data_IF_199784574871
#
_entry.id   IF_199784574871
#
_cell.length_a   1.000
_cell.length_b   1.000
_cell.length_c   1.000
_cell.angle_alpha   90.00
_cell.angle_beta   90.00
_cell.angle_gamma   90.00
#
_symmetry.space_group_name_H-M   'P 1'
#
loop_
_entity.id
_entity.type
_entity.pdbx_description
1 polymer ?
#
# COMPACT_ATOMS: atom_id res chain seq x y z
N UNK A 1 -72.52 48.83 40.28
CA UNK A 1 -71.80 49.94 39.49
C UNK A 1 -70.12 50.11 40.54
N UNK A 2 -69.18 49.62 38.93
CA UNK A 2 -67.95 50.24 39.01
C UNK A 2 -66.82 48.67 40.11
N UNK A 3 -66.37 48.15 39.02
CA UNK A 3 -65.10 48.12 38.97
C UNK A 3 -63.96 47.81 40.06
N UNK A 4 -63.35 46.53 39.63
CA UNK A 4 -61.90 46.16 39.89
C UNK A 4 -61.40 45.12 39.00
N UNK A 5 -60.52 45.31 38.12
CA UNK A 5 -59.35 45.47 37.99
C UNK A 5 -58.65 43.98 38.23
N UNK A 6 -58.53 43.62 36.98
CA UNK A 6 -57.35 42.45 36.71
C UNK A 6 -55.93 42.52 37.26
N UNK A 7 -55.29 41.65 37.78
CA UNK A 7 -53.18 41.81 37.52
C UNK A 7 -53.27 40.48 37.11
N UNK A 8 -52.81 40.08 35.91
CA UNK A 8 -52.05 38.70 35.31
C UNK A 8 -50.68 38.68 35.68
N UNK A 9 -50.19 37.77 36.53
CA UNK A 9 -48.76 37.67 36.68
C UNK A 9 -48.34 36.25 35.68
N UNK A 10 -47.54 35.96 35.06
CA UNK A 10 -47.05 35.06 34.34
C UNK A 10 -46.31 34.42 35.13
N UNK A 11 -46.81 33.17 35.01
CA UNK A 11 -46.33 31.10 35.90
C UNK A 11 -45.02 30.90 34.50
N UNK A 12 -43.89 31.46 35.14
CA UNK A 12 -42.94 30.75 34.29
C UNK A 12 -42.53 29.13 34.91
N UNK A 13 -43.07 28.20 33.73
CA UNK A 13 -42.88 27.07 33.74
C UNK A 13 -41.84 26.68 33.43
N UNK A 14 -40.78 26.01 33.92
CA UNK A 14 -39.42 25.64 33.67
C UNK A 14 -39.59 24.33 32.92
N UNK A 15 -39.47 24.60 31.47
CA UNK A 15 -39.53 22.85 31.10
C UNK A 15 -37.67 22.49 30.90
N UNK A 16 -37.63 21.42 31.82
CA UNK A 16 -36.05 20.68 32.11
C UNK A 16 -36.23 19.55 30.26
N UNK A 17 -35.61 19.96 29.63
CA UNK A 17 -35.40 19.53 28.46
C UNK A 17 -34.27 18.92 28.74
N UNK A 18 -34.39 17.41 29.23
CA UNK A 18 -33.35 16.36 29.08
C UNK A 18 -33.05 16.00 27.99
N UNK A 19 -31.33 16.91 27.55
CA UNK A 19 -31.17 15.70 25.94
C UNK A 19 -30.30 14.88 26.25
N UNK A 20 -31.27 13.48 26.19
CA UNK A 20 -30.33 12.50 25.97
C UNK A 20 -29.41 12.19 24.30
N UNK A 21 -28.55 13.01 24.35
CA UNK A 21 -27.24 12.06 23.61
C UNK A 21 -27.50 10.99 23.10
N UNK A 22 -27.77 10.67 22.48
CA UNK A 22 -27.37 9.33 21.75
C UNK A 22 -26.10 8.50 21.32
N UNK A 23 -24.91 8.67 21.78
CA UNK A 23 -23.81 8.42 21.62
C UNK A 23 -23.45 6.90 20.72
N UNK A 24 -23.65 6.81 19.32
CA UNK A 24 -23.69 5.83 18.48
C UNK A 24 -22.22 5.23 18.88
N UNK A 25 -22.24 4.26 19.10
CA UNK A 25 -21.09 3.25 19.25
C UNK A 25 -20.62 3.24 18.10
N UNK A 26 -19.70 4.45 18.03
CA UNK A 26 -18.93 3.85 17.10
C UNK A 26 -18.07 2.55 16.58
N UNK A 27 -18.47 1.94 16.34
CA UNK A 27 -18.38 0.16 15.47
C UNK A 27 -16.64 0.53 15.09
N UNK A 28 -15.39 0.21 16.13
CA UNK A 28 -14.39 0.30 15.53
C UNK A 28 -13.99 -0.77 14.18
N UNK A 29 -13.91 -0.16 13.33
CA UNK A 29 -13.61 -0.73 11.80
C UNK A 29 -12.26 -1.32 12.14
N UNK A 30 -11.99 -2.36 11.21
CA UNK A 30 -10.89 -3.06 11.86
C UNK A 30 -10.81 -3.22 9.67
N UNK A 31 -9.40 -3.17 9.45
CA UNK A 31 -9.48 -3.43 7.95
C UNK A 31 -8.06 -4.01 8.21
N UNK A 32 -7.81 -5.35 7.28
CA UNK A 32 -7.00 -6.24 7.15
C UNK A 32 -6.48 -6.36 6.02
N UNK A 33 -5.26 -5.56 5.44
CA UNK A 33 -4.70 -5.69 4.11
C UNK A 33 -3.43 -6.01 4.18
N UNK A 34 -3.03 -6.86 3.27
CA UNK A 34 -1.68 -7.23 2.72
C UNK A 34 -1.27 -6.86 1.60
N UNK A 35 -0.23 -6.20 1.74
CA UNK A 35 1.10 -5.80 0.53
C UNK A 35 2.13 -6.97 -0.10
N UNK A 36 1.46 -7.37 -1.20
CA UNK A 36 2.46 -8.40 -1.98
C UNK A 36 3.02 -7.19 -2.73
N UNK A 37 4.70 -7.27 -2.63
CA UNK A 37 5.88 -6.65 -3.47
C UNK A 37 7.41 -6.90 -3.54
N UNK A 38 8.03 -5.90 -3.09
CA UNK A 38 9.21 -5.82 -3.20
C UNK A 38 9.75 -4.45 -2.57
N UNK A 39 11.20 -4.01 -2.57
CA UNK A 39 11.79 -2.89 -1.88
C UNK A 39 11.30 -1.48 -2.63
N UNK A 40 10.16 -1.59 -3.40
CA UNK A 40 9.34 -0.69 -3.60
C UNK A 40 8.23 -0.72 -2.33
N UNK A 41 7.84 -1.45 -2.12
CA UNK A 41 6.97 -1.60 -0.98
C UNK A 41 7.68 -1.40 0.34
N UNK A 42 9.03 -2.10 0.52
CA UNK A 42 9.87 -2.04 1.84
C UNK A 42 10.63 -0.78 2.25
N UNK A 43 11.17 -0.48 1.26
CA UNK A 43 11.87 0.62 1.60
C UNK A 43 10.81 1.73 2.01
N UNK A 44 11.70 3.06 3.00
CA UNK A 44 10.68 4.22 3.48
C UNK A 44 9.40 3.62 4.44
N UNK A 45 9.26 2.49 4.96
CA UNK A 45 8.67 1.70 5.52
C UNK A 45 6.86 2.13 4.87
N UNK A 46 7.50 2.18 3.36
CA UNK A 46 6.01 2.84 2.54
C UNK A 46 4.27 2.49 3.21
N UNK A 47 4.41 1.28 3.59
CA UNK A 47 3.53 0.46 3.92
C UNK A 47 2.96 0.71 5.66
N UNK A 48 3.56 0.71 6.01
CA UNK A 48 3.39 1.98 7.30
C UNK A 48 3.35 3.18 7.70
N UNK A 49 4.08 3.76 6.22
CA UNK A 49 3.13 5.60 6.48
C UNK A 49 1.58 5.45 5.48
N UNK A 50 1.54 4.43 4.85
CA UNK A 50 -0.28 4.10 4.60
C UNK A 50 -1.16 3.63 5.91
N UNK A 51 -0.40 3.03 6.20
CA UNK A 51 -1.12 2.43 7.58
C UNK A 51 -1.50 3.81 8.48
N UNK A 52 -0.56 4.84 8.44
CA UNK A 52 -0.67 6.16 9.76
C UNK A 52 -1.44 6.87 8.80
N UNK A 53 -1.70 7.36 7.61
CA UNK A 53 -2.61 7.96 7.01
C UNK A 53 -3.93 7.36 7.37
N UNK A 54 -4.01 6.46 6.76
CA UNK A 54 -5.61 5.46 7.03
C UNK A 54 -5.86 5.42 8.33
N UNK A 55 -5.13 5.47 9.15
CA UNK A 55 -5.67 5.89 10.81
C UNK A 55 -5.83 7.09 10.97
N UNK A 56 -5.09 7.97 10.56
CA UNK A 56 -5.40 9.42 10.69
C UNK A 56 -6.55 9.82 10.10
N UNK A 57 -6.55 9.74 8.58
CA UNK A 57 -7.79 10.01 7.67
C UNK A 57 -9.06 9.51 8.42
N UNK A 58 -9.08 8.29 8.76
CA UNK A 58 -10.30 7.51 9.65
C UNK A 58 -10.73 7.26 10.67
N UNK A 59 -11.15 8.26 11.53
CA UNK A 59 -11.09 7.90 12.96
C UNK A 59 -11.84 6.67 13.25
N UNK A 60 -11.61 6.05 14.55
CA UNK A 60 -12.15 4.61 14.48
C UNK A 60 -11.84 3.68 13.66
N UNK A 61 -10.73 3.50 12.59
CA UNK A 61 -10.10 2.83 11.89
C UNK A 61 -9.03 2.06 12.57
N UNK A 62 -8.97 0.80 13.00
CA UNK A 62 -7.63 -0.57 13.17
C UNK A 62 -7.48 -0.71 11.41
N UNK A 63 -6.43 -0.21 11.41
CA UNK A 63 -5.30 -0.65 10.32
C UNK A 63 -4.08 -1.94 10.15
N UNK A 64 -4.70 -3.28 9.89
CA UNK A 64 -4.05 -4.18 10.36
C UNK A 64 -3.16 -4.70 8.92
N UNK A 65 -2.19 -4.03 9.17
CA UNK A 65 -0.92 -4.58 7.94
C UNK A 65 -0.18 -5.75 8.04
N UNK A 66 -0.16 -6.50 6.66
CA UNK A 66 0.79 -7.83 6.71
C UNK A 66 1.81 -7.58 5.14
N UNK A 67 3.17 -7.56 5.13
CA UNK A 67 4.13 -7.32 3.86
C UNK A 67 4.55 -8.61 3.61
N UNK A 68 3.84 -9.13 2.27
CA UNK A 68 4.99 -10.14 1.80
C UNK A 68 6.31 -9.37 0.82
N UNK A 69 7.24 -9.53 0.91
CA UNK A 69 8.11 -8.90 0.47
C UNK A 69 9.94 -9.70 0.32
N UNK A 70 9.95 -9.97 -0.93
CA UNK A 70 11.12 -10.39 -1.68
C UNK A 70 11.88 -9.75 -2.64
N UNK A 71 12.88 -8.99 -2.13
CA UNK A 71 13.65 -7.68 -2.99
C UNK A 71 14.05 -8.22 -4.22
N UNK A 72 13.53 -7.17 -5.32
CA UNK A 72 13.23 -7.19 -6.81
C UNK A 72 12.57 -8.23 -7.34
N UNK A 73 11.57 -8.84 -6.99
CA UNK A 73 10.80 -10.06 -7.28
C UNK A 73 9.66 -9.72 -7.68
N UNK A 74 9.50 -10.01 -9.02
CA UNK A 74 7.64 -9.71 -9.54
C UNK A 74 6.30 -10.73 -8.94
N UNK A 75 5.29 -9.92 -9.41
CA UNK A 75 4.05 -11.29 -9.25
C UNK A 75 4.34 -12.30 -9.74
N UNK A 76 5.05 -12.99 -10.70
CA UNK A 76 5.05 -14.31 -11.34
C UNK A 76 6.74 -14.47 -10.58
N UNK A 77 7.28 -14.29 -9.96
CA UNK A 77 7.90 -15.09 -8.80
C UNK A 77 6.88 -14.95 -7.07
N UNK A 78 6.29 -14.26 -6.58
CA UNK A 78 5.29 -14.03 -5.34
C UNK A 78 4.78 -15.97 -5.79
N UNK A 79 3.96 -15.74 -7.00
CA UNK A 79 3.14 -17.16 -7.31
C UNK A 79 4.32 -18.28 -7.15
N UNK A 80 5.72 -18.47 -7.71
CA UNK A 80 6.66 -19.13 -7.69
C UNK A 80 6.94 -19.54 -6.37
N UNK A 81 6.89 -18.58 -5.47
CA UNK A 81 7.06 -18.62 -3.71
C UNK A 81 6.02 -19.05 -3.31
N UNK A 82 4.95 -19.46 -3.47
CA UNK A 82 4.18 -19.77 -2.78
C UNK A 82 2.92 -18.56 -2.18
N UNK A 83 2.67 -17.74 -2.59
CA UNK A 83 2.38 -16.07 -1.81
C UNK A 83 0.71 -16.37 -2.19
N UNK A 84 0.46 -17.17 -3.06
CA UNK A 84 -1.01 -17.78 -3.44
C UNK A 84 -1.86 -18.54 -1.84
N UNK A 85 -0.93 -19.22 -1.45
CA UNK A 85 -1.57 -19.41 -0.05
C UNK A 85 -1.91 -19.04 1.30
N UNK A 86 -1.14 -17.45 1.06
CA UNK A 86 -1.51 -16.24 2.14
C UNK A 86 -2.33 -15.61 1.69
N UNK A 87 -2.20 -15.33 0.71
CA UNK A 87 -3.77 -14.81 0.19
C UNK A 87 -4.78 -15.52 0.16
N UNK A 88 -4.97 -17.05 0.21
CA UNK A 88 -6.12 -17.88 0.61
C UNK A 88 -5.94 -17.95 2.34
N UNK A 89 -5.18 -17.52 3.52
CA UNK A 89 -4.99 -17.85 4.71
C UNK A 89 -6.13 -18.30 5.36
N UNK A 90 -7.74 -17.42 5.05
CA UNK A 90 -8.80 -17.58 5.21
C UNK A 90 -9.23 -18.90 4.81
N UNK A 91 -9.30 -19.82 3.75
CA UNK A 91 -9.42 -20.72 3.34
C UNK A 91 -8.61 -21.99 2.81
N UNK A 92 -7.47 -21.46 2.99
CA UNK A 92 -5.58 -22.61 2.55
C UNK A 92 -6.09 -23.56 4.00
N UNK A 93 -6.04 -25.11 2.30
CA UNK A 93 -5.66 -26.42 3.67
C UNK A 93 -4.18 -26.68 3.84
N UNK A 94 -4.08 -27.38 5.25
CA UNK A 94 -3.27 -27.95 5.63
C UNK A 94 -2.14 -28.87 4.31
N UNK A 95 -2.84 -29.62 3.44
CA UNK A 95 -2.70 -29.91 1.94
C UNK A 95 -1.91 -29.12 1.23
N UNK A 96 -2.76 -27.56 1.19
CA UNK A 96 -1.65 -27.27 0.06
C UNK A 96 -0.92 -26.78 0.65
N UNK A 97 -0.50 -26.41 1.82
CA UNK A 97 0.63 -25.23 2.25
C UNK A 97 1.55 -26.30 2.47
N UNK A 98 1.80 -28.02 2.47
CA UNK A 98 2.34 -28.35 2.25
C UNK A 98 2.97 -29.22 1.83
N UNK A 99 2.16 -29.14 0.31
CA UNK A 99 2.22 -29.08 -0.94
C UNK A 99 3.20 -27.90 -1.64
N UNK A 100 2.80 -26.42 -0.78
CA UNK A 100 4.00 -25.38 -1.54
C UNK A 100 5.25 -25.69 -0.42
N UNK A 101 5.35 -26.02 0.91
CA UNK A 101 6.19 -26.01 1.04
C UNK A 101 7.20 -27.11 0.34
N UNK A 102 6.57 -28.67 -0.24
CA UNK A 102 7.53 -29.39 -0.43
C UNK A 102 7.88 -29.31 -1.82
N UNK A 103 7.20 -28.04 -2.83
CA UNK A 103 7.52 -27.48 -3.82
C UNK A 103 9.01 -26.59 -3.58
N UNK A 104 8.63 -25.82 -2.39
CA UNK A 104 9.80 -25.09 -2.04
C UNK A 104 11.15 -25.57 -1.91
N UNK A 105 10.93 -26.37 -1.58
CA UNK A 105 12.37 -27.90 -0.72
C UNK A 105 13.01 -27.96 -2.17
N UNK A 106 12.01 -28.32 -3.03
CA UNK A 106 12.56 -28.98 -4.12
C UNK A 106 13.22 -28.05 -4.78
N UNK A 107 12.91 -26.47 -5.10
CA UNK A 107 13.32 -25.14 -5.75
C UNK A 107 15.32 -25.15 -4.79
N UNK A 108 14.97 -25.21 -3.22
CA UNK A 108 15.98 -24.95 -2.65
C UNK A 108 16.82 -25.84 -3.42
N UNK A 109 16.64 -27.26 -3.34
CA UNK A 109 17.54 -28.29 -3.59
C UNK A 109 18.58 -27.88 -4.90
N UNK A 110 17.40 -27.07 -5.94
CA UNK A 110 17.58 -27.24 -7.34
C UNK A 110 18.50 -25.56 -7.98
N UNK A 111 18.67 -24.90 -7.01
CA UNK A 111 19.03 -23.77 -7.36
C UNK A 111 19.43 -22.87 -5.39
N UNK A 112 21.01 -23.26 -5.07
CA UNK A 112 21.53 -22.37 -4.19
C UNK A 112 21.83 -21.75 -4.13
N UNK A 113 21.83 -21.02 -5.60
CA UNK A 113 21.94 -18.90 -5.54
C UNK A 113 20.45 -18.61 -5.40
N UNK A 114 19.15 -19.64 -5.35
CA UNK A 114 18.26 -18.96 -4.79
C UNK A 114 17.74 -18.32 -3.35
N UNK A 115 18.38 -17.06 -3.19
CA UNK A 115 18.45 -16.66 -1.90
C UNK A 115 16.61 -16.97 -1.33
N UNK A 116 15.28 -16.53 -2.46
CA UNK A 116 14.13 -16.51 -2.06
C UNK A 116 13.60 -17.53 -1.42
N UNK A 117 13.72 -18.56 -2.45
CA UNK A 117 13.22 -19.99 -2.06
C UNK A 117 13.39 -19.84 -0.62
N UNK A 118 14.24 -19.95 -0.01
CA UNK A 118 14.80 -20.47 1.78
C UNK A 118 13.91 -19.93 2.20
N UNK A 119 13.82 -18.37 1.97
CA UNK A 119 13.12 -17.40 3.05
C UNK A 119 11.56 -17.38 2.81
N UNK A 120 10.83 -18.18 1.63
CA UNK A 120 9.72 -18.40 1.45
C UNK A 120 9.46 -19.57 2.10
N UNK A 121 9.93 -20.61 2.06
CA UNK A 121 10.28 -21.99 3.05
C UNK A 121 9.95 -21.95 4.19
N UNK A 122 10.88 -20.91 4.80
CA UNK A 122 10.96 -20.45 6.37
C UNK A 122 9.63 -20.00 6.68
N UNK A 123 9.40 -19.36 5.80
CA UNK A 123 7.68 -18.78 6.48
C UNK A 123 6.32 -19.52 6.02
N UNK A 124 6.84 -20.27 5.13
CA UNK A 124 5.35 -21.76 4.80
C UNK A 124 5.83 -22.45 5.66
N UNK A 125 7.04 -23.21 6.39
CA UNK A 125 7.15 -23.71 7.50
C UNK A 125 6.86 -23.19 8.47
N UNK A 126 6.54 -21.61 9.31
CA UNK A 126 6.60 -21.00 10.04
C UNK A 126 4.60 -21.21 10.12
N UNK A 127 4.10 -20.59 9.01
CA UNK A 127 2.61 -20.42 9.03
C UNK A 127 2.01 -22.19 9.11
N UNK A 128 2.45 -23.34 8.81
CA UNK A 128 1.49 -23.87 8.79
C UNK A 128 1.02 -24.75 10.03
N UNK A 129 2.07 -24.21 11.00
CA UNK A 129 1.51 -24.85 12.64
C UNK A 129 0.40 -23.77 13.01
N UNK A 130 -0.13 -22.56 12.14
CA UNK A 130 -0.47 -21.62 12.46
C UNK A 130 -1.75 -21.05 11.59
N UNK A 131 -2.09 -22.29 10.46
CA UNK A 131 -3.38 -21.89 10.12
C UNK A 131 -4.66 -21.46 10.83
N UNK A 132 -5.24 -22.70 11.85
CA UNK A 132 -6.25 -22.17 12.54
C UNK A 132 -6.36 -21.29 12.54
N UNK A 133 -5.32 -20.08 13.18
CA UNK A 133 -5.22 -19.48 14.20
C UNK A 133 -4.97 -18.12 13.48
N UNK A 134 -4.72 -18.20 12.30
CA UNK A 134 -4.64 -17.16 11.09
C UNK A 134 -5.68 -16.81 10.19
N UNK A 135 -7.15 -17.79 10.52
CA UNK A 135 -8.18 -17.91 9.60
C UNK A 135 -8.63 -16.36 9.27
N UNK A 136 -8.03 -15.47 8.70
CA UNK A 136 -8.45 -14.32 8.82
C UNK A 136 -8.25 -13.81 7.27
N UNK A 137 -9.79 -13.01 6.87
CA UNK A 137 -9.79 -12.89 5.59
C UNK A 137 -9.31 -11.35 5.14
N UNK A 138 -8.96 -11.12 3.58
CA UNK A 138 -7.61 -9.89 3.57
C UNK A 138 -9.65 -8.94 3.37
N UNK A 139 -9.32 -7.97 3.67
CA UNK A 139 -10.60 -6.86 3.21
C UNK A 139 -9.56 -6.23 2.25
N UNK A 140 -7.91 -6.27 1.84
CA UNK A 140 -7.44 -5.25 0.86
C UNK A 140 -6.48 -6.24 0.55
N UNK A 141 -6.10 -6.80 -1.02
CA UNK A 141 -4.62 -7.40 -1.42
C UNK A 141 -4.19 -5.80 -2.37
N UNK A 142 -3.15 -5.30 -1.77
CA UNK A 142 -2.23 -4.60 -2.80
C UNK A 142 -1.12 -5.55 -3.23
N UNK A 143 -1.12 -5.19 -4.47
CA UNK A 143 -0.67 -5.74 -5.34
C UNK A 143 0.47 -4.94 -6.78
N UNK A 144 2.03 -5.02 -5.95
CA UNK A 144 3.07 -4.00 -6.57
C UNK A 144 3.21 -4.70 -7.77
N UNK A 145 3.83 -3.64 -8.51
CA UNK A 145 4.03 -4.09 -10.06
C UNK A 145 5.88 -3.93 -9.95
N UNK A 146 6.48 -4.59 -10.71
CA UNK A 146 8.14 -4.43 -10.84
C UNK A 146 8.76 -4.60 -12.06
N UNK A 147 9.03 -3.57 -12.98
CA UNK A 147 9.33 -3.44 -14.81
C UNK A 147 8.45 -4.67 -15.83
N UNK A 148 8.00 -5.82 -14.79
CA UNK A 148 7.07 -6.44 -15.25
C UNK A 148 5.58 -6.57 -15.69
N UNK A 149 5.47 -5.00 -15.82
CA UNK A 149 4.44 -4.23 -16.08
C UNK A 149 4.46 -3.43 -17.59
N UNK A 150 5.97 -3.41 -18.05
CA UNK A 150 6.32 -2.36 -19.62
C UNK A 150 6.28 -3.34 -20.94
N UNK A 151 7.09 -4.88 -20.72
CA UNK A 151 7.51 -5.67 -21.66
C UNK A 151 6.59 -6.57 -21.83
N UNK A 152 6.57 -7.16 -23.16
CA UNK A 152 5.35 -8.10 -23.81
C UNK A 152 3.60 -7.72 -23.80
N UNK A 153 3.02 -8.58 -24.88
CA UNK A 153 1.61 -8.19 -24.67
C UNK A 153 0.86 -9.44 -24.64
N UNK A 154 -0.02 -10.45 -23.50
CA UNK A 154 -0.02 -9.57 -22.18
C UNK A 154 1.68 -9.52 -21.30
N UNK A 155 2.11 -8.26 -20.60
CA UNK A 155 2.98 -8.19 -19.73
C UNK A 155 3.04 -9.42 -18.48
N UNK A 156 4.22 -9.88 -17.99
CA UNK A 156 4.02 -10.60 -17.11
C UNK A 156 3.26 -9.93 -15.65
N UNK A 157 2.99 -8.75 -15.49
CA UNK A 157 2.35 -8.01 -14.54
C UNK A 157 0.92 -8.77 -14.69
N UNK A 158 0.66 -8.33 -16.05
CA UNK A 158 -0.93 -8.33 -16.62
C UNK A 158 -1.48 -10.17 -16.69
N UNK A 159 -0.45 -11.02 -17.13
CA UNK A 159 -0.63 -12.30 -16.69
C UNK A 159 -0.59 -12.72 -15.20
N UNK A 160 0.53 -12.52 -14.38
CA UNK A 160 0.03 -12.83 -12.55
C UNK A 160 -1.12 -12.06 -11.59
N UNK A 161 -1.04 -10.95 -12.09
CA UNK A 161 -1.68 -9.95 -10.80
C UNK A 161 -3.40 -10.46 -11.36
N UNK A 162 -4.06 -10.83 -12.05
CA UNK A 162 -5.41 -11.18 -12.25
C UNK A 162 -5.21 -12.66 -11.42
N UNK A 163 -4.54 -13.63 -11.82
CA UNK A 163 -4.21 -14.80 -10.27
C UNK A 163 -4.54 -14.24 -8.69
N UNK A 164 -3.78 -13.65 -8.13
CA UNK A 164 -3.70 -12.90 -6.97
C UNK A 164 -5.18 -12.52 -6.66
N UNK A 165 -6.01 -11.51 -7.95
CA UNK A 165 -6.79 -10.48 -7.66
C UNK A 165 -8.03 -11.67 -7.59
N UNK A 166 -7.87 -12.69 -8.19
CA UNK A 166 -9.12 -14.04 -8.22
C UNK A 166 -9.31 -14.11 -6.52
N UNK A 167 -8.04 -14.78 -6.36
CA UNK A 167 -8.02 -15.13 -4.95
C UNK A 167 -8.21 -14.27 -3.69
N UNK A 168 -8.01 -13.30 -4.17
CA UNK A 168 -8.52 -12.01 -3.19
C UNK A 168 -9.91 -11.54 -3.17
N UNK A 169 -10.58 -11.70 -4.54
CA UNK A 169 -12.25 -11.47 -4.75
C UNK A 169 -12.73 -12.69 -4.14
N UNK A 170 -12.18 -14.06 -4.13
CA UNK A 170 -12.85 -15.07 -3.82
C UNK A 170 -13.52 -15.16 -2.70
N UNK A 171 -12.86 -14.28 -1.46
CA UNK A 171 -12.70 -13.90 -0.14
C UNK A 171 -13.31 -12.23 0.01
N UNK A 172 -14.23 -11.79 -1.03
CA UNK A 172 -14.61 -10.15 -0.94
C UNK A 172 -13.52 -9.22 -1.14
N UNK A 173 -12.07 -9.44 -0.81
CA UNK A 173 -11.49 -8.71 -1.02
C UNK A 173 -11.31 -7.47 -1.82
N UNK A 174 -11.29 -6.32 -1.69
CA UNK A 174 -10.92 -5.55 -2.72
C UNK A 174 -9.66 -5.36 -3.09
N UNK A 175 -8.97 -5.24 -4.44
CA UNK A 175 -7.82 -5.21 -5.42
C UNK A 175 -6.99 -4.09 -5.86
N UNK A 176 -5.76 -3.30 -4.98
CA UNK A 176 -5.10 -2.53 -5.64
C UNK A 176 -4.08 -2.77 -6.23
N UNK A 177 -4.13 -2.59 -7.91
CA UNK A 177 -2.60 -2.54 -8.59
C UNK A 177 -1.86 -1.30 -7.79
N UNK A 178 -0.46 -1.49 -7.06
CA UNK A 178 0.22 -0.67 -7.11
C UNK A 178 1.31 -0.40 -7.85
N UNK A 179 0.86 0.31 -9.42
CA UNK A 179 1.68 0.19 -10.52
C UNK A 179 3.03 1.46 -10.13
N UNK A 180 4.71 0.19 -10.38
CA UNK A 180 5.54 1.51 -9.74
C UNK A 180 6.27 1.78 -11.08
N UNK A 181 7.50 2.63 -10.77
CA UNK A 181 7.73 3.66 -11.62
C UNK A 181 9.27 3.50 -11.60
N UNK A 182 9.80 2.59 -11.70
CA UNK A 182 11.65 2.53 -11.54
C UNK A 182 12.25 3.11 -12.95
N UNK A 183 11.78 2.97 -14.00
CA UNK A 183 11.86 3.39 -14.85
C UNK A 183 11.70 5.21 -15.26
N UNK A 184 10.96 5.78 -14.72
CA UNK A 184 10.92 7.05 -14.64
C UNK A 184 11.09 8.02 -14.11
N UNK A 185 11.41 7.45 -13.02
CA UNK A 185 12.42 8.22 -11.81
C UNK A 185 13.81 9.01 -12.03
N UNK A 186 13.44 10.76 -11.61
CA UNK A 186 14.52 11.74 -11.82
C UNK A 186 15.74 11.27 -10.83
N UNK A 187 16.97 11.14 -11.01
CA UNK A 187 17.64 11.75 -9.81
C UNK A 187 18.19 12.85 -9.64
N UNK A 188 17.76 14.04 -10.90
CA UNK A 188 18.58 14.97 -10.70
C UNK A 188 17.36 16.34 -11.37
N UNK A 189 17.41 17.56 -10.84
CA UNK A 189 15.94 18.08 -11.45
C UNK A 189 16.15 18.13 -12.94
N UNK A 190 14.51 18.46 -13.54
CA UNK A 190 14.83 18.40 -14.75
C UNK A 190 13.99 20.18 -15.10
N UNK A 191 15.06 19.73 -16.77
CA UNK A 191 14.72 21.11 -17.24
C UNK A 191 14.04 21.36 -18.22
N UNK A 192 13.10 20.18 -18.67
CA UNK A 192 12.19 20.17 -19.04
C UNK A 192 11.16 18.97 -19.11
N UNK A 193 9.71 19.08 -19.79
CA UNK A 193 8.94 18.33 -19.27
C UNK A 193 9.18 16.99 -19.23
N UNK A 194 8.88 16.02 -19.04
CA UNK A 194 9.26 14.29 -19.36
C UNK A 194 8.21 14.73 -20.63
N UNK A 195 8.41 13.37 -21.65
CA UNK A 195 7.44 13.24 -22.62
C UNK A 195 6.61 11.99 -21.80
N UNK A 196 5.26 12.50 -22.29
CA UNK A 196 4.02 11.89 -22.07
C UNK A 196 3.52 10.83 -22.38
N UNK A 197 3.92 10.64 -23.92
CA UNK A 197 3.65 9.60 -24.62
C UNK A 197 3.68 8.22 -24.06
N UNK A 198 4.95 7.93 -23.57
CA UNK A 198 5.29 6.35 -22.95
C UNK A 198 4.58 6.03 -21.97
N UNK A 199 4.41 7.15 -21.11
CA UNK A 199 3.68 7.01 -19.72
C UNK A 199 1.91 6.95 -20.18
N UNK A 200 1.31 7.45 -20.98
CA UNK A 200 0.15 7.54 -20.85
C UNK A 200 -0.14 5.96 -21.86
N UNK A 201 1.05 5.63 -22.98
CA UNK A 201 0.70 4.64 -23.58
C UNK A 201 0.75 3.36 -22.01
N UNK A 202 1.69 3.35 -21.72
CA UNK A 202 1.92 2.51 -20.02
C UNK A 202 0.53 2.55 -19.49
N UNK A 203 0.04 3.57 -19.33
CA UNK A 203 -1.23 3.78 -18.07
C UNK A 203 -2.82 3.05 -18.68
N UNK A 204 -2.79 3.54 -20.36
CA UNK A 204 -3.92 2.57 -20.89
C UNK A 204 -3.72 1.39 -20.49
N UNK A 205 -2.90 0.85 -20.24
CA UNK A 205 -2.65 -0.97 -20.82
C UNK A 205 -3.17 -1.19 -18.75
N UNK A 206 -2.64 -0.51 -17.88
CA UNK A 206 -2.78 -0.62 -16.96
C UNK A 206 -4.44 -0.61 -15.95
N UNK A 207 -4.94 0.40 -16.71
CA UNK A 207 -6.26 0.69 -16.78
C UNK A 207 -6.86 -0.10 -17.11
N UNK A 208 -6.98 -0.62 -18.59
CA UNK A 208 -7.43 -2.14 -19.30
C UNK A 208 -7.01 -3.05 -18.53
N UNK A 209 -6.13 -3.83 -17.33
CA UNK A 209 -5.99 -4.72 -16.90
C UNK A 209 -6.97 -4.43 -15.24
N UNK A 210 -6.83 -3.06 -14.92
CA UNK A 210 -7.11 -2.84 -13.58
C UNK A 210 -9.27 -3.09 -14.01
N UNK A 211 -9.72 -2.55 -15.02
CA UNK A 211 -10.90 -2.44 -15.79
C UNK A 211 -11.41 -4.02 -15.31
N UNK A 212 -10.34 -5.16 -16.07
CA UNK A 212 -10.67 -6.55 -16.68
C UNK A 212 -11.09 -7.49 -15.04
N UNK A 213 -10.16 -7.07 -13.64
CA UNK A 213 -10.06 -7.49 -12.60
C UNK A 213 -10.93 -6.85 -11.64
N UNK A 214 -11.61 -5.51 -11.85
CA UNK A 214 -12.23 -4.69 -11.28
C UNK A 214 -11.39 -4.05 -9.91
N UNK A 215 -10.26 -3.37 -10.31
CA UNK A 215 -9.04 -3.34 -9.19
C UNK A 215 -8.82 -1.55 -9.17
N UNK A 216 -9.12 -0.79 -8.05
CA UNK A 216 -8.40 0.38 -7.94
C UNK A 216 -6.99 0.38 -8.16
N UNK A 217 -6.76 1.73 -8.76
CA UNK A 217 -4.75 1.87 -9.33
C UNK A 217 -4.21 2.97 -8.39
N UNK A 218 -2.99 2.39 -7.69
CA UNK A 218 -2.47 3.82 -7.57
C UNK A 218 -1.23 3.69 -8.57
N UNK A 219 -1.47 4.36 -9.86
CA UNK A 219 -0.08 4.47 -10.86
C UNK A 219 0.72 5.77 -10.76
N UNK A 220 1.51 5.38 -10.33
CA UNK A 220 2.66 6.15 -10.30
C UNK A 220 3.77 6.47 -11.06
N UNK A 221 3.33 5.91 -12.32
CA UNK A 221 4.54 6.58 -13.72
C UNK A 221 3.32 7.67 -13.76
N UNK A 222 2.40 8.29 -13.86
CA UNK A 222 1.05 9.34 -14.38
C UNK A 222 1.41 10.03 -12.97
N UNK A 223 1.67 9.87 -11.86
CA UNK A 223 1.66 10.52 -10.59
C UNK A 223 3.24 10.91 -10.68
N UNK A 224 4.39 10.26 -10.72
CA UNK A 224 5.94 10.80 -11.44
C UNK A 224 5.59 11.88 -12.51
N UNK A 225 5.14 11.60 -13.89
CA UNK A 225 5.29 12.45 -14.75
C UNK A 225 4.75 13.90 -14.19
N UNK A 226 3.59 13.75 -13.37
CA UNK A 226 2.68 15.45 -13.16
C UNK A 226 3.48 15.92 -12.20
N UNK A 227 4.19 15.03 -11.19
CA UNK A 227 5.32 15.86 -10.22
C UNK A 227 5.93 16.36 -11.01
N UNK A 228 7.00 15.96 -11.92
CA UNK A 228 7.88 16.49 -12.67
C UNK A 228 7.42 17.46 -13.78
N UNK A 229 6.30 17.82 -14.19
CA UNK A 229 6.02 18.44 -14.99
C UNK A 229 5.51 19.57 -13.87
N UNK A 230 5.21 19.72 -12.97
CA UNK A 230 4.90 20.71 -11.81
C UNK A 230 5.89 21.37 -10.73
N UNK A 231 6.49 20.24 -10.72
CA UNK A 231 7.58 20.61 -9.87
C UNK A 231 9.18 19.84 -10.39
N UNK A 232 9.81 20.40 -11.36
CA UNK A 232 10.94 19.97 -12.09
C UNK A 232 12.66 20.00 -11.30
N UNK A 233 12.09 20.90 -9.86
CA UNK A 233 13.05 20.77 -9.12
C UNK A 233 13.54 19.65 -8.54
N UNK A 234 12.06 18.89 -8.03
CA UNK A 234 12.12 17.55 -7.17
C UNK A 234 12.45 16.49 -7.80
N UNK A 235 13.35 15.92 -7.29
CA UNK A 235 13.88 14.14 -7.62
C UNK A 235 13.31 13.19 -6.88
N UNK A 236 13.11 12.03 -7.30
CA UNK A 236 11.90 11.04 -7.09
C UNK A 236 12.78 9.52 -7.25
N UNK A 237 14.16 9.71 -7.32
CA UNK A 237 15.14 8.52 -6.83
C UNK A 237 16.07 9.39 -6.10
N UNK A 238 16.67 8.49 -5.38
CA UNK A 238 18.57 8.72 -4.99
C UNK A 238 19.27 8.77 -6.10
N UNK A 239 20.49 9.36 -6.07
CA UNK A 239 21.43 9.79 -6.76
C UNK A 239 22.38 8.00 -6.82
N UNK A 240 22.76 8.19 -5.72
CA UNK A 240 24.15 6.57 -5.40
C UNK A 240 22.85 5.40 -5.38
N UNK A 241 21.69 5.43 -5.44
CA UNK A 241 20.41 4.06 -5.17
C UNK A 241 19.56 4.60 -6.45
N UNK A 242 19.32 3.38 -7.05
CA UNK A 242 18.05 3.20 -8.01
C UNK A 242 17.18 3.33 -7.63
N UNK A 243 16.57 3.39 -5.82
CA UNK A 243 15.50 3.14 -5.55
C UNK A 243 14.69 4.40 -5.48
N UNK A 244 13.30 5.01 -5.64
CA UNK A 244 12.36 5.50 -5.07
C UNK A 244 13.19 5.91 -3.74
N UNK A 245 13.34 7.88 -3.94
CA UNK A 245 13.35 8.69 -2.44
C UNK A 245 12.80 9.10 -1.97
N UNK A 246 12.79 9.52 -0.70
CA UNK A 246 11.58 9.80 0.23
C UNK A 246 10.46 10.53 -0.15
N UNK A 247 10.93 11.43 -1.59
CA UNK A 247 9.69 12.29 -2.08
C UNK A 247 8.77 11.27 -3.28
N UNK A 248 9.01 10.01 -3.54
CA UNK A 248 8.34 9.56 -4.51
C UNK A 248 7.97 8.41 -3.58
N UNK A 249 7.89 8.11 -2.19
CA UNK A 249 7.96 7.29 -1.64
C UNK A 249 6.45 8.20 -0.55
N UNK A 250 6.73 8.90 -0.51
CA UNK A 250 5.87 10.53 0.24
C UNK A 250 4.59 10.17 -0.95
N UNK A 251 5.04 10.73 -2.33
CA UNK A 251 3.80 10.58 -3.18
C UNK A 251 2.51 9.01 -3.31
N UNK A 252 3.93 7.56 -3.12
CA UNK A 252 3.15 6.68 -3.29
C UNK A 252 2.19 6.64 -2.15
N UNK A 253 3.00 6.51 -0.81
CA UNK A 253 2.04 6.87 0.30
C UNK A 253 0.71 7.61 -0.06
N UNK A 254 0.67 8.90 -0.35
CA UNK A 254 -0.52 10.04 -0.92
C UNK A 254 -1.19 9.29 -1.92
N UNK A 255 -0.90 8.58 -2.71
CA UNK A 255 -1.72 8.02 -4.00
C UNK A 255 -2.22 6.25 -3.30
N UNK A 256 -1.20 5.88 -2.82
CA UNK A 256 -2.13 4.51 -2.03
C UNK A 256 -3.28 4.65 -1.09
N UNK A 257 -3.40 5.93 -0.62
CA UNK A 257 -3.99 6.36 0.70
C UNK A 257 -5.34 6.53 -0.20
N UNK A 258 -5.09 7.52 -1.31
CA UNK A 258 -6.86 7.84 -2.66
C UNK A 258 -6.99 6.87 -3.03
N UNK A 259 -6.15 5.46 -3.27
CA UNK A 259 -6.66 4.29 -3.64
C UNK A 259 -7.52 3.24 -2.64
N UNK A 260 -7.17 3.35 -1.54
CA UNK A 260 -7.95 2.70 -0.51
C UNK A 260 -9.22 3.37 -0.29
N UNK A 261 -9.19 4.74 -0.09
CA UNK A 261 -10.27 5.45 0.31
C UNK A 261 -11.40 6.16 -0.32
N UNK A 262 -10.86 6.81 -1.62
CA UNK A 262 -11.40 7.25 -2.62
C UNK A 262 -11.80 9.21 -1.79
N UNK A 263 -10.66 9.41 -1.13
CA UNK A 263 -10.30 10.45 -0.36
C UNK A 263 -9.45 11.29 -0.55
N UNK A 264 -8.83 12.50 -0.86
CA UNK A 264 -7.76 13.06 -0.97
C UNK A 264 -6.81 13.05 0.59
N UNK A 265 -5.59 12.96 0.22
CA UNK A 265 -4.46 12.84 1.30
C UNK A 265 -4.76 14.16 2.21
N UNK A 266 -4.79 15.27 1.38
CA UNK A 266 -4.65 16.61 1.60
C UNK A 266 -5.17 16.80 2.90
N UNK A 267 -4.23 17.44 4.20
CA UNK A 267 -4.79 17.96 5.69
C UNK A 267 -4.50 16.88 6.36
N UNK A 268 -4.27 15.95 5.77
CA UNK A 268 -3.89 14.51 7.11
C UNK A 268 -2.47 15.00 8.21
N UNK A 269 -2.29 14.61 9.27
CA UNK A 269 -0.78 14.98 10.12
C UNK A 269 0.20 14.48 9.48
N UNK A 270 0.22 13.09 8.30
CA UNK A 270 1.85 12.90 8.16
C UNK A 270 2.27 13.47 6.77
N UNK A 271 3.42 14.68 7.49
CA UNK A 271 3.77 15.16 6.55
C UNK A 271 5.17 14.36 6.50
N UNK A 272 5.49 13.64 6.48
CA UNK A 272 6.81 12.95 6.85
C UNK A 272 7.40 11.40 6.69
N UNK A 273 8.32 11.14 5.70
CA UNK A 273 8.89 10.20 5.39
C UNK A 273 10.47 9.83 6.27
N UNK A 274 10.45 8.72 6.24
CA UNK A 274 12.30 8.05 7.13
C UNK A 274 12.55 6.80 6.16
N UNK A 275 13.89 6.66 5.64
CA UNK A 275 14.35 5.89 4.70
C UNK A 275 15.00 4.51 6.06
N UNK A 276 14.87 3.54 5.50
CA UNK A 276 15.02 2.20 6.11
C UNK A 276 16.67 2.17 5.73
N UNK A 277 17.23 2.70 4.89
CA UNK A 277 18.80 2.27 4.36
C UNK A 277 19.78 3.73 4.59
N UNK A 278 20.57 3.33 5.35
CA UNK A 278 21.46 4.33 5.72
C UNK A 278 22.79 4.28 4.67
N UNK A 279 23.13 6.10 4.80
CA UNK A 279 25.10 6.23 4.02
C UNK A 279 25.47 5.36 4.46
N UNK A 280 26.22 4.64 3.50
CA UNK A 280 27.18 3.36 3.64
C UNK A 280 28.54 4.11 2.85
N UNK A 281 28.90 5.20 2.55
CA UNK A 281 30.21 5.77 1.81
C UNK A 281 31.04 6.35 3.08
N UNK A 282 32.49 6.65 2.99
CA UNK A 282 33.23 6.54 4.02
C UNK A 282 33.26 8.28 4.39
N UNK A 283 33.19 8.26 6.00
CA UNK A 283 32.70 7.51 7.34
C UNK A 283 31.15 7.29 7.05
N UNK A 284 30.83 6.02 7.00
CA UNK A 284 28.81 5.70 7.31
C UNK A 284 28.72 6.49 8.64
N UNK A 285 27.51 7.06 8.04
CA UNK A 285 26.21 8.03 8.61
C UNK A 285 25.03 6.92 8.86
N UNK A 286 24.64 6.51 10.19
CA UNK A 286 23.51 6.25 10.12
C UNK A 286 22.38 7.72 9.98
N UNK A 287 22.46 8.79 10.35
CA UNK A 287 21.34 9.55 10.72
C UNK A 287 21.24 9.93 9.02
N UNK A 288 21.96 9.48 8.40
CA UNK A 288 21.76 10.03 6.65
C UNK A 288 21.16 8.96 5.76
N UNK A 289 20.50 9.23 4.82
CA UNK A 289 20.09 8.72 3.64
C UNK A 289 21.07 8.05 2.89
N UNK A 290 21.05 7.81 1.47
CA UNK A 290 21.62 7.37 0.61
C UNK A 290 22.09 8.25 -0.25
N UNK A 291 22.23 9.32 0.11
CA UNK A 291 22.50 10.52 -1.18
C UNK A 291 23.58 11.38 0.02
N UNK A 292 23.39 10.84 1.68
CA UNK A 292 23.97 11.41 2.24
C UNK A 292 23.19 12.87 2.98
N UNK A 293 21.87 13.28 2.57
CA UNK A 293 21.22 13.67 3.17
C UNK A 293 20.46 13.28 3.86
N UNK A 294 19.84 14.39 5.14
CA UNK A 294 19.04 13.82 6.01
C UNK A 294 18.30 12.68 5.91
N UNK A 295 18.10 11.01 6.75
CA UNK A 295 17.41 10.33 6.85
C UNK A 295 16.21 10.29 6.39
N UNK A 296 15.40 11.42 7.25
CA UNK A 296 13.97 11.60 7.49
C UNK A 296 13.87 12.79 6.83
N UNK A 297 12.52 13.20 5.80
CA UNK A 297 12.65 14.04 5.13
C UNK A 297 10.64 14.82 5.48
N UNK A 298 10.54 15.96 5.75
CA UNK A 298 9.46 16.59 5.51
C UNK A 298 8.81 16.99 4.93
N UNK A 299 7.81 17.02 4.89
CA UNK A 299 7.15 17.55 3.21
C UNK A 299 5.74 19.12 3.16
#
# INVERSE_FOLDING_TARGET
>A
MRLLNSISGPVIALLLVSTFAARAEETQKTLNVLFIGNSFTARHNLSTVVKSMAEAGNPGLTFNRTDIIYGGRTMKDHWRLGTQTIVKQSTVTKAEEEAVIASLEKQVAADPKDKYAPAALARHRALLPKLEENRTPWDIVVLQSYRDDVEGDPTLYAQFAPKFAQLAKAQGARVILYETTPITQNDKPLTAAPDAAPILAKERKIAALANRIDAAVAPMALVAQRCQTQRPDLTLRFVNDAHLNQTMAYLSACTLYSALFDKSPVGLPIDSVTDIRTFEGPPPDKSKDRDGKPLKRTF
#
